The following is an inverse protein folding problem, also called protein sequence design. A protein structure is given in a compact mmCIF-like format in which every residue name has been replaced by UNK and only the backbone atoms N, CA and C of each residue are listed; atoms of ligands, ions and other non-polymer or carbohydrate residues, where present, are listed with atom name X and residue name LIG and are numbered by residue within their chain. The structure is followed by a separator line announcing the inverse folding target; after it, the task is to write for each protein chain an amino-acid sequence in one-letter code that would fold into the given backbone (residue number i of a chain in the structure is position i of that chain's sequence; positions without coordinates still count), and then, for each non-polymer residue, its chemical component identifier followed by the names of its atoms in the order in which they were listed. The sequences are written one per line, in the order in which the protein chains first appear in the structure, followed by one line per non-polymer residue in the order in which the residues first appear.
data_IF_002173752488
#
_entry.id   IF_002173752488
#
_cell.length_a   1.000
_cell.length_b   1.000
_cell.length_c   1.000
_cell.angle_alpha   90.00
_cell.angle_beta   90.00
_cell.angle_gamma   90.00
#
_symmetry.space_group_name_H-M   'P 1'
#
loop_
_entity.id
_entity.type
_entity.pdbx_description
1 polymer ?
#
# COMPACT_ATOMS: atom_id res chain seq x y z
N UNK A 1 -5.62 -32.26 -3.98
CA UNK A 1 -7.15 -31.61 -4.05
C UNK A 1 -7.33 -30.48 -4.01
N UNK A 2 -6.87 -29.57 -4.85
CA UNK A 2 -7.07 -27.89 -4.42
C UNK A 2 -8.31 -27.88 -5.06
N UNK A 3 -9.55 -27.72 -4.98
CA UNK A 3 -11.25 -27.08 -5.51
C UNK A 3 -11.40 -26.43 -4.28
N UNK A 4 -11.19 -25.28 -4.47
CA UNK A 4 -12.15 -23.86 -3.87
C UNK A 4 -11.76 -22.71 -5.39
N UNK A 5 -12.42 -22.86 -6.28
CA UNK A 5 -12.07 -21.66 -7.21
C UNK A 5 -13.05 -20.25 -6.33
N UNK A 6 -12.27 -19.80 -5.67
CA UNK A 6 -11.78 -18.06 -5.34
C UNK A 6 -10.96 -17.73 -6.89
N UNK A 7 -11.95 -17.56 -7.65
CA UNK A 7 -11.43 -16.74 -9.00
C UNK A 7 -11.03 -15.50 -8.54
N UNK A 8 -9.55 -15.26 -8.53
CA UNK A 8 -8.48 -14.34 -8.38
C UNK A 8 -8.76 -13.84 -9.93
N UNK A 9 -9.30 -12.50 -9.59
CA UNK A 9 -9.59 -11.27 -10.64
C UNK A 9 -8.59 -10.97 -11.65
N UNK A 10 -7.52 -11.26 -11.41
CA UNK A 10 -6.01 -10.37 -11.62
C UNK A 10 -5.01 -11.42 -12.52
N UNK A 11 -5.81 -12.68 -13.05
CA UNK A 11 -4.43 -13.66 -13.61
C UNK A 11 -5.03 -13.47 -15.12
N UNK A 12 -3.68 -12.85 -15.76
CA UNK A 12 -3.68 -12.73 -17.10
C UNK A 12 -3.95 -12.27 -18.02
N UNK A 13 -3.47 -11.02 -18.63
CA UNK A 13 -3.31 -10.08 -19.93
C UNK A 13 -3.37 -8.36 -20.25
N UNK A 14 -2.75 -8.02 -20.65
CA UNK A 14 -2.85 -6.25 -20.18
C UNK A 14 -3.49 -5.74 -19.44
N UNK A 15 -2.57 -5.91 -18.26
CA UNK A 15 -3.42 -4.42 -16.87
C UNK A 15 -3.15 -3.02 -18.02
N UNK A 16 -4.31 -2.74 -18.05
CA UNK A 16 -4.21 -1.05 -18.53
C UNK A 16 -3.42 -0.62 -17.24
N UNK A 17 -3.29 0.53 -17.19
CA UNK A 17 -2.08 1.02 -16.27
C UNK A 17 -3.37 2.27 -15.74
N UNK A 18 -3.17 2.05 -13.92
CA UNK A 18 -4.24 2.67 -13.15
C UNK A 18 -4.50 4.01 -13.37
N UNK A 19 -5.40 4.69 -13.66
CA UNK A 19 -5.28 6.00 -13.60
C UNK A 19 -5.33 6.90 -11.97
N UNK A 20 -4.56 7.78 -11.83
CA UNK A 20 -5.08 8.59 -10.75
C UNK A 20 -6.20 10.07 -11.42
N UNK A 21 -7.32 10.47 -10.76
CA UNK A 21 -8.30 11.29 -11.04
C UNK A 21 -8.07 11.74 -9.53
N UNK A 22 -8.21 13.34 -9.61
CA UNK A 22 -8.40 14.31 -8.88
C UNK A 22 -9.95 14.39 -8.82
N UNK A 23 -10.74 13.85 -7.55
CA UNK A 23 -12.34 13.81 -7.43
C UNK A 23 -12.96 15.57 -6.74
N UNK A 24 -11.92 15.80 -5.54
CA UNK A 24 -12.42 17.48 -5.35
C UNK A 24 -11.08 18.06 -4.80
N UNK A 25 -11.19 18.95 -4.68
CA UNK A 25 -10.84 19.93 -4.18
C UNK A 25 -11.07 20.95 -3.16
N UNK A 26 -10.76 20.80 -1.63
CA UNK A 26 -11.24 22.08 -0.76
C UNK A 26 -10.29 22.34 0.07
N UNK A 27 -10.32 23.17 0.97
CA UNK A 27 -9.92 24.29 1.70
C UNK A 27 -9.58 23.78 2.55
N UNK A 28 -8.51 23.49 3.37
CA UNK A 28 -8.18 22.71 4.62
C UNK A 28 -7.59 23.44 5.47
N UNK A 29 -7.59 23.48 7.02
CA UNK A 29 -6.83 24.34 7.78
C UNK A 29 -5.76 23.07 8.24
N UNK A 30 -4.56 23.53 8.67
CA UNK A 30 -3.16 22.63 9.24
C UNK A 30 -4.08 22.63 11.04
N UNK A 31 -3.98 21.20 11.22
CA UNK A 31 -4.35 20.81 12.74
C UNK A 31 -3.06 21.97 13.80
N UNK A 32 -4.18 22.28 14.84
CA UNK A 32 -3.42 23.44 15.91
C UNK A 32 -2.58 25.09 14.96
N UNK A 33 -3.36 24.94 13.72
CA UNK A 33 -3.21 26.01 13.48
C UNK A 33 -4.01 27.19 11.78
N UNK A 34 -3.76 28.24 12.12
CA UNK A 34 -5.16 28.95 10.96
C UNK A 34 -4.66 28.54 9.69
N UNK A 35 -3.54 28.09 9.27
CA UNK A 35 -2.42 27.95 8.16
C UNK A 35 -3.70 27.51 7.64
N UNK A 36 -4.55 27.85 6.09
CA UNK A 36 -4.99 26.95 5.25
C UNK A 36 -4.47 26.85 3.98
N UNK A 37 -5.17 26.07 3.29
CA UNK A 37 -4.27 24.83 2.65
C UNK A 37 -5.29 23.93 1.30
N UNK A 38 -4.73 23.51 0.31
CA UNK A 38 -5.89 22.71 -0.70
C UNK A 38 -5.41 21.58 -0.66
N UNK A 39 -6.42 20.83 -0.52
CA UNK A 39 -6.46 19.53 -0.08
C UNK A 39 -7.07 19.01 -1.06
N UNK A 40 -7.09 18.05 -1.98
CA UNK A 40 -7.06 17.12 -2.91
C UNK A 40 -7.19 15.81 -2.77
N UNK A 41 -8.53 15.55 -3.17
CA UNK A 41 -9.27 14.17 -3.16
C UNK A 41 -8.52 13.23 -4.14
N UNK A 42 -7.85 12.32 -4.73
CA UNK A 42 -7.21 11.62 -5.34
C UNK A 42 -8.44 10.19 -5.21
N UNK A 43 -8.11 9.15 -6.64
CA UNK A 43 -8.99 8.16 -6.46
C UNK A 43 -8.22 7.67 -8.12
N UNK A 44 -7.69 6.33 -7.23
CA UNK A 44 -7.06 5.39 -8.54
C UNK A 44 -8.13 3.95 -8.72
N UNK A 45 -7.96 4.25 -10.09
CA UNK A 45 -9.36 3.00 -10.73
C UNK A 45 -8.51 2.42 -12.00
N UNK A 46 -8.74 1.36 -12.13
CA UNK A 46 -8.10 0.84 -12.66
C UNK A 46 -9.26 0.85 -14.68
N UNK A 47 -8.85 0.96 -15.50
CA UNK A 47 -9.53 1.70 -16.66
C UNK A 47 -10.23 -0.17 -17.46
N UNK A 48 -10.92 -0.98 -16.93
CA UNK A 48 -11.49 -2.09 -17.33
C UNK A 48 -12.87 -1.56 -17.86
N UNK A 49 -13.95 -0.98 -18.09
CA UNK A 49 -14.74 -0.66 -18.58
C UNK A 49 -15.87 -0.90 -18.10
N UNK A 50 -15.51 -2.01 -16.73
CA UNK A 50 -16.62 -2.02 -15.26
C UNK A 50 -16.00 -0.94 -14.76
N UNK A 51 -17.12 -0.13 -14.05
CA UNK A 51 -17.19 0.54 -12.81
C UNK A 51 -16.03 -0.26 -11.47
N UNK A 52 -14.84 0.49 -11.26
CA UNK A 52 -14.80 0.12 -10.07
C UNK A 52 -15.24 -0.23 -8.66
N UNK A 53 -15.90 -1.13 -8.53
CA UNK A 53 -17.17 -0.93 -7.20
C UNK A 53 -16.34 -1.17 -6.18
N UNK A 54 -14.62 -0.91 -5.67
CA UNK A 54 -14.14 -0.36 -4.88
C UNK A 54 -12.79 0.68 -4.93
N UNK A 55 -12.98 1.65 -5.23
CA UNK A 55 -11.50 2.46 -5.76
C UNK A 55 -10.74 2.37 -4.52
N UNK A 56 -9.43 3.03 -4.15
CA UNK A 56 -8.86 3.33 -3.64
C UNK A 56 -8.25 5.14 -3.38
N UNK A 57 -8.77 5.44 -2.27
CA UNK A 57 -8.85 7.32 -2.06
C UNK A 57 -7.39 7.99 -1.46
N UNK A 58 -6.73 8.85 -1.50
CA UNK A 58 -5.80 9.12 -0.66
C UNK A 58 -5.96 11.11 -1.19
N UNK A 59 -5.39 11.32 -0.11
CA UNK A 59 -5.80 12.80 0.20
C UNK A 59 -4.15 13.96 0.23
N UNK A 60 -3.68 14.61 -0.87
CA UNK A 60 -2.62 15.23 -1.21
C UNK A 60 -2.83 17.05 -0.87
N UNK A 61 -1.79 17.43 -0.76
CA UNK A 61 -1.32 18.86 -0.72
C UNK A 61 -0.91 19.19 -1.73
N UNK A 62 -0.87 20.34 -2.02
CA UNK A 62 0.28 20.58 -3.21
C UNK A 62 1.82 20.36 -3.17
N UNK A 63 2.28 20.76 -1.53
CA UNK A 63 3.49 20.02 -1.74
C UNK A 63 3.93 18.98 -1.55
N UNK A 64 3.16 17.80 -1.49
CA UNK A 64 3.34 16.31 -1.61
C UNK A 64 3.29 15.96 -2.86
N UNK A 65 2.43 16.30 -3.66
CA UNK A 65 3.45 16.25 -5.52
C UNK A 65 4.52 17.26 -5.89
N UNK A 66 4.89 18.43 -5.21
CA UNK A 66 6.01 18.85 -5.55
C UNK A 66 7.01 18.07 -4.86
N UNK A 67 6.49 17.53 -3.75
CA UNK A 67 8.11 16.75 -3.17
C UNK A 67 8.46 15.29 -3.91
N UNK A 68 7.10 14.38 -4.55
CA UNK A 68 7.43 13.96 -5.40
C UNK A 68 8.12 14.00 -6.62
N UNK A 69 7.48 15.13 -7.02
CA UNK A 69 8.01 15.96 -8.53
C UNK A 69 9.81 15.89 -8.49
N UNK A 70 10.18 16.90 -7.25
CA UNK A 70 11.26 17.22 -7.10
C UNK A 70 12.06 16.00 -6.92
N UNK A 71 12.12 15.15 -6.27
CA UNK A 71 12.44 14.05 -5.36
C UNK A 71 13.49 12.98 -7.38
N UNK A 72 11.81 12.90 -7.94
CA UNK A 72 11.99 12.01 -9.03
C UNK A 72 12.80 12.68 -10.04
N UNK A 73 12.71 14.28 -10.29
CA UNK A 73 13.59 14.84 -11.16
C UNK A 73 15.12 15.02 -10.71
N UNK A 74 14.98 14.63 -9.18
CA UNK A 74 16.46 14.39 -8.75
C UNK A 74 16.97 13.18 -9.44
N UNK A 75 16.55 11.70 -9.06
CA UNK A 75 16.93 11.22 -9.13
C UNK A 75 16.75 9.94 -10.20
N UNK A 76 15.16 10.41 -11.31
CA UNK A 76 15.60 9.77 -12.77
C UNK A 76 15.37 10.95 -13.48
N UNK A 77 16.29 12.11 -13.81
CA UNK A 77 16.30 13.21 -14.54
C UNK A 77 16.33 13.13 -16.10
N UNK A 78 16.61 11.68 -16.78
CA UNK A 78 16.02 11.41 -18.21
C UNK A 78 14.37 10.97 -17.86
N UNK A 79 14.30 10.56 -16.96
CA UNK A 79 13.00 10.18 -17.55
C UNK A 79 11.79 11.15 -17.15
N UNK A 80 12.11 12.10 -16.51
CA UNK A 80 11.67 13.27 -16.17
C UNK A 80 11.63 14.61 -16.42
N UNK A 81 12.29 14.55 -18.37
CA UNK A 81 12.75 15.33 -19.30
C UNK A 81 11.70 16.50 -19.46
N UNK A 82 10.25 15.73 -19.97
CA UNK A 82 9.02 16.11 -20.82
C UNK A 82 8.16 16.13 -19.98
N UNK A 83 8.27 15.79 -18.57
CA UNK A 83 7.60 16.32 -17.09
C UNK A 83 7.37 17.90 -16.67
N UNK A 84 6.44 18.81 -17.31
CA UNK A 84 5.91 19.72 -16.47
C UNK A 84 5.15 19.79 -15.47
N UNK A 85 5.25 20.67 -14.12
CA UNK A 85 5.04 20.84 -12.77
C UNK A 85 4.60 22.52 -12.77
N UNK A 86 3.36 22.29 -12.14
CA UNK A 86 1.93 23.26 -11.83
C UNK A 86 3.51 24.47 -10.83
N UNK A 87 3.05 25.61 -10.98
CA UNK A 87 4.00 26.52 -10.07
C UNK A 87 3.63 26.69 -9.01
N UNK A 88 4.65 26.95 -7.74
CA UNK A 88 4.07 27.29 -6.99
C UNK A 88 3.90 28.55 -6.69
N UNK A 89 3.09 29.36 -6.07
CA UNK A 89 2.48 30.47 -6.30
C UNK A 89 2.41 31.16 -4.58
N UNK A 90 2.41 32.74 -4.09
CA UNK A 90 2.60 32.81 -2.75
C UNK A 90 1.28 33.73 -2.59
N UNK A 91 0.48 33.81 -3.72
CA UNK A 91 -0.97 34.49 -3.37
C UNK A 91 -2.04 34.03 -4.34
N UNK A 92 -3.24 34.05 -4.02
CA UNK A 92 -3.87 33.20 -5.01
C UNK A 92 -4.20 31.81 -5.26
N UNK A 93 -3.73 31.03 -4.33
CA UNK A 93 -3.43 29.51 -4.18
C UNK A 93 -4.99 28.73 -3.71
N UNK A 94 -5.61 29.77 -3.76
CA UNK A 94 -7.28 29.29 -3.33
C UNK A 94 -7.96 29.41 -4.78
N UNK A 95 -7.69 30.76 -5.77
CA UNK A 95 -8.48 30.84 -7.09
C UNK A 95 -8.65 29.45 -7.81
N UNK A 96 -9.68 29.36 -8.42
CA UNK A 96 -10.78 28.25 -8.63
C UNK A 96 -9.64 27.87 -9.86
N UNK A 97 -9.42 28.84 -10.76
CA UNK A 97 -9.01 28.81 -12.04
C UNK A 97 -7.19 27.93 -11.74
N UNK A 98 -6.53 28.62 -10.71
CA UNK A 98 -5.26 27.66 -10.74
C UNK A 98 -5.31 25.83 -10.01
N UNK A 99 -6.59 26.13 -8.99
CA UNK A 99 -6.70 24.62 -8.65
C UNK A 99 -6.99 23.81 -9.77
N UNK A 100 -8.04 24.56 -10.66
CA UNK A 100 -8.14 23.36 -11.68
C UNK A 100 -6.74 22.94 -12.59
N UNK A 101 -5.86 24.26 -13.19
CA UNK A 101 -4.48 23.85 -13.27
C UNK A 101 -4.17 22.80 -12.98
N UNK A 102 -3.97 23.16 -11.80
CA UNK A 102 -2.99 22.25 -10.53
C UNK A 102 -3.35 20.74 -10.60
N UNK A 103 -4.86 20.63 -10.53
CA UNK A 103 -5.37 19.07 -11.08
C UNK A 103 -5.13 18.16 -11.78
N UNK A 104 -5.30 18.91 -13.41
CA UNK A 104 -4.76 18.57 -14.77
C UNK A 104 -2.94 18.05 -14.60
N UNK A 105 -3.01 19.26 -13.94
CA UNK A 105 -1.26 18.79 -13.49
C UNK A 105 -0.65 17.57 -12.96
N UNK A 106 -1.14 17.56 -11.72
CA UNK A 106 -0.93 16.46 -10.92
C UNK A 106 -1.46 15.01 -11.43
N UNK A 107 -2.61 15.17 -12.35
CA UNK A 107 -3.35 13.45 -12.96
C UNK A 107 -2.06 13.44 -13.88
N UNK A 108 -1.26 14.64 -15.08
CA UNK A 108 -0.42 14.45 -15.65
C UNK A 108 0.32 13.55 -15.30
N UNK A 109 1.23 14.33 -14.42
CA UNK A 109 2.68 14.16 -13.43
C UNK A 109 2.10 12.48 -12.87
N UNK A 110 1.23 12.18 -12.48
CA UNK A 110 1.26 10.53 -12.24
C UNK A 110 0.94 9.60 -12.89
N UNK A 111 0.43 10.07 -14.29
CA UNK A 111 0.15 9.07 -15.41
C UNK A 111 1.00 8.77 -16.33
N UNK A 112 2.67 10.13 -16.04
CA UNK A 112 3.95 9.60 -16.60
C UNK A 112 4.40 8.55 -15.41
N UNK A 113 4.37 8.99 -14.20
CA UNK A 113 4.89 7.99 -13.71
C UNK A 113 4.54 6.74 -13.24
N UNK A 114 3.34 6.56 -13.87
CA UNK A 114 3.03 5.00 -13.34
C UNK A 114 3.18 4.23 -15.14
N UNK A 115 2.93 4.67 -16.23
CA UNK A 115 3.60 4.44 -16.80
C UNK A 115 5.35 3.95 -17.25
N UNK A 116 5.81 5.01 -17.18
CA UNK A 116 7.10 4.37 -16.75
C UNK A 116 7.37 3.10 -15.70
N UNK A 117 8.60 2.41 -15.85
CA UNK A 117 8.42 1.44 -14.59
C UNK A 117 9.73 1.85 -13.55
N UNK A 118 10.47 2.92 -14.52
CA UNK A 118 11.51 2.70 -13.32
C UNK A 118 10.65 4.15 -12.12
N UNK A 119 10.04 5.07 -12.70
CA UNK A 119 9.20 5.71 -11.46
C UNK A 119 8.45 5.22 -10.90
N UNK A 120 7.41 4.05 -11.31
CA UNK A 120 6.66 3.87 -10.45
C UNK A 120 7.10 2.83 -9.76
N UNK A 121 8.46 2.25 -9.93
CA UNK A 121 9.01 1.82 -8.60
C UNK A 121 9.58 2.33 -7.57
N UNK A 122 10.28 3.43 -7.78
CA UNK A 122 10.71 4.77 -7.85
C UNK A 122 10.60 4.72 -5.80
N UNK A 123 11.23 5.01 -4.95
CA UNK A 123 10.85 4.78 -3.77
C UNK A 123 10.15 6.46 -2.98
N UNK A 124 10.55 7.43 -3.98
CA UNK A 124 9.39 8.71 -3.94
C UNK A 124 7.86 8.36 -4.35
N UNK A 125 7.80 7.61 -5.27
CA UNK A 125 6.15 7.27 -5.45
C UNK A 125 6.09 6.76 -4.36
N UNK A 126 6.48 5.57 -4.17
CA UNK A 126 5.88 4.99 -2.89
C UNK A 126 6.08 5.53 -1.32
N UNK A 127 7.00 6.69 -0.99
CA UNK A 127 6.33 7.39 0.24
C UNK A 127 5.04 8.13 -0.27
N UNK A 128 4.75 9.08 -1.52
CA UNK A 128 3.69 9.49 -2.05
C UNK A 128 2.57 9.14 -1.81
N UNK A 129 2.85 7.64 -1.85
CA UNK A 129 1.01 6.85 -1.95
C UNK A 129 0.53 6.59 -0.16
N UNK A 130 1.96 6.59 0.49
CA UNK A 130 1.77 5.93 1.91
C UNK A 130 1.77 6.46 2.98
N UNK A 131 3.07 7.42 2.94
CA UNK A 131 3.53 8.36 3.94
C UNK A 131 2.72 8.88 4.84
N UNK A 132 1.98 9.42 4.61
CA UNK A 132 1.27 10.31 5.73
C UNK A 132 -0.26 9.55 6.08
N UNK A 133 -0.85 8.83 5.40
CA UNK A 133 -1.90 7.65 6.14
C UNK A 133 -1.21 6.76 6.79
N UNK A 134 0.16 6.28 6.03
CA UNK A 134 0.58 5.48 6.67
C UNK A 134 1.33 5.81 8.39
N UNK A 135 1.50 7.25 8.58
CA UNK A 135 2.03 7.19 10.05
C UNK A 135 0.85 7.23 11.03
N UNK A 136 -0.70 8.03 10.51
CA UNK A 136 -1.48 7.69 10.89
C UNK A 136 -2.19 6.73 11.06
N UNK A 137 -1.55 5.31 10.77
CA UNK A 137 -1.84 4.05 10.70
C UNK A 137 -0.80 3.90 11.63
N UNK A 138 0.22 3.91 11.73
CA UNK A 138 0.83 3.61 13.15
C UNK A 138 0.85 4.53 14.03
N UNK A 139 0.60 5.54 14.09
CA UNK A 139 -0.61 6.22 15.76
C UNK A 139 -1.17 5.30 16.04
N UNK A 140 -2.62 4.95 15.18
CA UNK A 140 -3.87 3.83 15.79
C UNK A 140 -2.99 2.65 15.98
N UNK A 141 -1.97 2.02 15.53
CA UNK A 141 -1.46 0.60 15.59
C UNK A 141 -0.83 0.86 17.30
N UNK A 142 -0.03 1.75 17.40
CA UNK A 142 0.77 1.82 18.48
C UNK A 142 -0.02 1.86 19.87
N UNK A 143 -1.26 2.77 19.82
CA UNK A 143 -2.27 2.98 20.62
C UNK A 143 -3.68 1.77 20.67
N UNK A 144 -3.07 0.59 20.02
CA UNK A 144 -4.20 -0.14 19.57
C UNK A 144 -5.53 -0.58 19.30
N UNK A 145 -5.74 1.09 18.81
CA UNK A 145 -6.93 0.88 17.63
C UNK A 145 -7.46 0.37 16.68
N UNK A 146 -6.88 -1.16 16.58
CA UNK A 146 -7.11 -1.50 15.31
C UNK A 146 -8.39 -1.44 15.03
N UNK A 147 -9.98 -0.77 15.06
CA UNK A 147 -10.43 -0.94 14.65
C UNK A 147 -10.44 0.89 13.71
N UNK A 148 -10.02 1.33 14.19
CA UNK A 148 -10.16 2.47 13.65
C UNK A 148 -8.69 2.28 12.39
N UNK A 149 -7.72 1.80 12.53
CA UNK A 149 -6.47 1.61 11.57
C UNK A 149 -7.40 0.29 10.77
N UNK A 150 -8.03 -0.30 10.68
CA UNK A 150 -8.27 -1.49 9.43
C UNK A 150 -8.67 -0.99 8.42
N UNK A 151 -9.52 0.28 8.75
CA UNK A 151 -10.29 0.34 6.88
C UNK A 151 -8.96 1.63 6.15
N UNK A 152 -7.98 2.40 6.88
CA UNK A 152 -7.05 2.91 6.50
C UNK A 152 -5.90 1.65 6.01
N UNK A 153 -6.14 0.69 6.27
CA UNK A 153 -5.20 -0.63 5.94
C UNK A 153 -5.54 -1.17 4.96
N UNK A 154 -6.74 -1.35 5.08
CA UNK A 154 -7.45 -1.87 3.72
C UNK A 154 -7.87 -1.03 2.50
N UNK A 155 -7.82 0.51 2.76
CA UNK A 155 -7.31 1.37 1.58
C UNK A 155 -5.74 1.44 0.88
N UNK A 156 -5.37 1.32 2.07
CA UNK A 156 -3.73 1.10 1.59
C UNK A 156 -3.25 0.38 0.77
N UNK A 157 -3.63 -0.97 1.33
CA UNK A 157 -3.25 -2.36 0.16
C UNK A 157 -4.21 -2.07 -0.71
N UNK A 158 -5.46 -1.60 -1.57
CA UNK A 158 -6.22 -1.66 -2.29
C UNK A 158 -5.16 -0.59 -3.05
N UNK A 159 -4.64 0.29 -2.61
CA UNK A 159 -3.91 1.53 -3.69
C UNK A 159 -2.90 1.12 -4.37
N UNK A 160 -2.40 0.53 -2.91
CA UNK A 160 -0.53 -0.07 -3.78
C UNK A 160 -0.78 -1.36 -4.06
N UNK A 161 -1.92 -2.44 -4.57
CA UNK A 161 -2.21 -3.13 -5.42
C UNK A 161 -3.08 -2.98 -6.36
N UNK A 162 -3.06 -1.56 -6.58
CA UNK A 162 -3.61 -0.74 -7.86
C UNK A 162 -2.28 -0.45 -8.77
N UNK A 163 -1.17 -0.54 -8.28
CA UNK A 163 -0.29 0.75 -8.75
C UNK A 163 0.85 -0.61 -8.69
N UNK A 164 1.20 -1.54 -7.88
CA UNK A 164 2.45 -2.53 -7.66
C UNK A 164 1.91 -4.04 -8.08
N UNK A 165 2.79 -4.79 -8.68
CA UNK A 165 2.48 -6.13 -8.98
C UNK A 165 1.98 -6.98 -7.70
N UNK A 166 1.25 -7.18 -7.35
CA UNK A 166 0.68 -8.66 -6.63
C UNK A 166 1.85 -9.04 -5.34
N UNK A 167 2.55 -9.10 -6.04
CA UNK A 167 4.12 -9.88 -5.14
C UNK A 167 5.23 -8.49 -4.51
N UNK A 168 4.77 -7.22 -4.99
CA UNK A 168 5.81 -6.29 -4.79
C UNK A 168 5.79 -6.43 -3.25
N UNK A 169 7.48 -5.46 -2.51
CA UNK A 169 7.11 -5.79 -1.40
C UNK A 169 6.51 -5.15 -0.61
N UNK A 170 6.21 -3.58 -0.71
CA UNK A 170 4.85 -2.61 -1.08
C UNK A 170 3.97 -3.46 -0.33
N UNK A 171 3.31 -4.08 -1.84
CA UNK A 171 1.83 -4.80 -1.48
C UNK A 171 1.76 -5.83 -0.62
N UNK A 172 3.06 -6.89 0.03
CA UNK A 172 3.32 -8.16 0.39
C UNK A 172 2.98 -7.17 2.10
N UNK A 173 3.97 -6.30 2.49
CA UNK A 173 4.02 -5.29 3.40
C UNK A 173 2.80 -5.07 4.00
N UNK A 174 1.96 -4.39 3.17
CA UNK A 174 0.81 -3.63 3.25
C UNK A 174 -0.49 -5.17 3.84
N UNK A 175 -0.08 -5.71 3.43
CA UNK A 175 -1.17 -7.22 3.51
C UNK A 175 -0.66 -7.95 4.69
N UNK A 176 0.15 -8.33 4.81
CA UNK A 176 0.56 -9.03 6.33
C UNK A 176 0.36 -7.88 7.83
N UNK A 177 0.30 -6.47 7.26
CA UNK A 177 0.38 -5.06 8.45
C UNK A 177 -1.53 -5.37 8.60
N UNK A 178 -2.36 -5.67 7.52
CA UNK A 178 -3.57 -5.06 7.37
C UNK A 178 -4.16 -6.93 8.14
N UNK A 179 -3.44 -7.79 7.58
CA UNK A 179 -4.03 -9.23 8.33
C UNK A 179 -3.46 -8.88 9.97
N UNK A 180 -2.34 -8.59 10.13
CA UNK A 180 -2.17 -7.93 11.51
C UNK A 180 -2.40 -7.38 12.67
N UNK A 181 -3.47 -6.47 11.72
CA UNK A 181 -3.96 -5.41 12.70
C UNK A 181 -5.67 -5.91 12.46
N UNK A 182 -6.08 -7.38 11.70
CA UNK A 182 -6.91 -8.22 11.71
C UNK A 182 -7.18 -8.87 13.11
N UNK A 183 -6.33 -9.78 12.88
CA UNK A 183 -5.90 -10.75 14.31
C UNK A 183 -5.55 -10.31 15.05
N UNK A 184 -6.06 -8.85 15.32
CA UNK A 184 -5.54 -8.50 16.65
C UNK A 184 -7.08 -8.25 17.25
N UNK A 185 -8.16 -8.03 16.44
CA UNK A 185 -9.33 -7.92 17.04
C UNK A 185 -10.40 -9.19 17.07
N UNK A 186 -10.73 -9.63 18.33
CA UNK A 186 -10.92 -10.95 18.55
C UNK A 186 -12.30 -11.23 17.69
N UNK A 187 -12.63 -12.06 16.75
CA UNK A 187 -13.55 -12.43 16.49
C UNK A 187 -13.69 -11.58 14.51
N UNK A 188 -12.27 -10.94 14.16
CA UNK A 188 -12.63 -10.41 12.81
C UNK A 188 -13.17 -11.23 11.41
N UNK A 189 -14.18 -10.47 11.04
CA UNK A 189 -15.24 -11.59 10.04
C UNK A 189 -13.79 -11.83 9.01
N UNK A 190 -13.09 -11.07 8.92
CA UNK A 190 -12.12 -10.95 7.36
C UNK A 190 -11.20 -11.58 7.73
N UNK A 191 -10.54 -12.07 8.77
CA UNK A 191 -8.97 -12.41 8.82
C UNK A 191 -8.57 -13.70 7.91
N UNK A 192 -10.24 -14.55 7.92
CA UNK A 192 -9.62 -15.92 7.47
C UNK A 192 -9.27 -15.08 5.49
N UNK A 193 -10.15 -14.91 5.34
CA UNK A 193 -9.88 -13.66 3.53
C UNK A 193 -8.82 -13.59 3.46
N UNK A 194 -8.26 -12.60 4.39
CA UNK A 194 -7.07 -12.04 4.25
C UNK A 194 -5.59 -12.85 4.34
N UNK A 195 -5.94 -14.08 5.02
CA UNK A 195 -5.10 -14.99 5.09
C UNK A 195 -4.83 -15.97 4.05
N UNK A 196 -5.76 -16.28 3.67
CA UNK A 196 -5.65 -17.27 2.31
C UNK A 196 -5.33 -16.42 1.37
N UNK A 197 -5.74 -14.85 1.22
CA UNK A 197 -4.64 -13.90 0.05
C UNK A 197 -3.25 -14.14 -0.05
N UNK A 198 -3.06 -13.59 1.57
CA UNK A 198 -1.81 -13.11 1.65
C UNK A 198 -1.09 -14.60 1.64
N UNK A 199 -1.16 -16.03 2.33
CA UNK A 199 -0.52 -17.32 1.83
C UNK A 199 -0.24 -17.63 -0.13
N UNK A 200 -1.27 -17.00 -0.39
CA UNK A 200 -1.47 -17.47 -2.50
C UNK A 200 -0.32 -16.79 -2.94
N UNK A 201 -0.68 -15.62 -1.86
CA UNK A 201 0.62 -14.47 -2.39
C UNK A 201 2.38 -14.75 -2.19
N UNK A 202 2.60 -15.20 -0.84
CA UNK A 202 3.64 -15.50 -0.34
C UNK A 202 4.18 -16.82 -1.18
N UNK A 203 3.14 -18.32 -2.16
CA UNK A 203 3.75 -19.22 -2.45
C UNK A 203 4.64 -18.95 -3.84
N UNK A 204 4.71 -18.27 -4.22
CA UNK A 204 5.31 -17.57 -5.57
C UNK A 204 6.99 -16.43 -4.92
N UNK A 205 6.83 -16.49 -3.86
CA UNK A 205 7.93 -15.24 -3.73
C UNK A 205 8.99 -15.85 -3.04
N UNK A 206 10.63 -15.56 -4.01
CA UNK A 206 11.60 -16.05 -3.67
C UNK A 206 12.47 -14.76 -3.22
N UNK A 207 12.54 -13.79 -2.79
CA UNK A 207 13.14 -12.61 -2.40
C UNK A 207 13.33 -12.62 -0.59
N UNK A 208 14.87 -12.83 -0.26
CA UNK A 208 15.24 -13.30 0.78
C UNK A 208 14.53 -12.30 1.87
N UNK A 209 14.40 -11.14 1.66
CA UNK A 209 14.28 -10.15 2.56
C UNK A 209 12.78 -10.58 3.16
N UNK A 210 12.27 -10.73 1.95
CA UNK A 210 10.51 -11.15 2.36
C UNK A 210 10.10 -11.94 2.87
N UNK A 211 10.87 -13.35 2.26
CA UNK A 211 10.78 -14.81 3.11
C UNK A 211 11.09 -14.57 4.55
N UNK A 212 11.55 -13.26 4.86
CA UNK A 212 11.48 -13.61 6.35
C UNK A 212 10.10 -13.07 7.11
N UNK A 213 9.27 -12.46 6.03
CA UNK A 213 7.87 -12.42 6.90
C UNK A 213 6.93 -13.42 6.50
N UNK A 214 7.63 -14.61 5.51
CA UNK A 214 6.51 -15.52 5.16
C UNK A 214 6.26 -16.65 6.59
N UNK A 215 7.21 -16.88 7.16
CA UNK A 215 7.54 -17.91 8.73
C UNK A 215 6.46 -16.78 10.14
N UNK A 216 6.45 -15.79 10.21
CA UNK A 216 5.43 -15.13 10.89
C UNK A 216 3.69 -15.74 10.45
N UNK A 217 4.10 -14.99 8.92
CA UNK A 217 2.52 -15.33 7.81
C UNK A 217 1.52 -16.31 8.22
N UNK A 218 2.94 -17.89 8.28
CA UNK A 218 2.61 -19.06 8.53
C UNK A 218 2.09 -19.79 9.69
N UNK A 219 2.59 -19.22 10.48
CA UNK A 219 2.34 -19.21 12.10
C UNK A 219 1.16 -18.99 12.46
N UNK A 220 0.91 -17.43 12.18
CA UNK A 220 -0.56 -16.51 11.93
C UNK A 220 -1.83 -17.58 11.36
N UNK A 221 -1.44 -17.75 9.76
CA UNK A 221 -2.31 -18.71 9.12
C UNK A 221 -2.78 -19.92 10.08
N UNK A 222 -1.57 -20.85 10.46
CA UNK A 222 -1.94 -22.07 10.56
C UNK A 222 -2.98 -22.01 12.08
N UNK A 223 -2.77 -21.48 13.20
CA UNK A 223 -3.75 -20.67 14.24
C UNK A 223 -5.14 -19.85 13.27
N UNK A 224 -5.56 -19.19 12.21
CA UNK A 224 -6.41 -19.06 11.94
C UNK A 224 -7.57 -20.33 11.85
N UNK A 225 -6.55 -20.97 11.02
CA UNK A 225 -7.08 -22.57 10.10
C UNK A 225 -7.96 -23.28 11.41
N UNK A 226 -6.71 -23.89 12.23
CA UNK A 226 -7.45 -24.37 13.54
C UNK A 226 -8.19 -24.00 14.08
N UNK A 227 -8.45 -22.13 14.64
CA UNK A 227 -9.70 -21.68 14.84
C UNK A 227 -11.12 -21.66 13.76
N UNK A 228 -10.70 -21.74 12.83
CA UNK A 228 -12.30 -21.87 12.08
C UNK A 228 -12.02 -23.34 11.48
N UNK A 229 -11.45 -24.42 11.99
CA UNK A 229 -11.68 -25.92 12.02
C UNK A 229 -11.33 -26.17 10.62
N UNK A 230 -10.20 -25.61 9.88
CA UNK A 230 -9.03 -26.05 9.01
C UNK A 230 -8.15 -26.94 9.74
N UNK A 231 -7.27 -28.10 8.87
CA UNK A 231 -6.32 -28.48 9.37
C UNK A 231 -5.25 -27.35 9.27
N UNK A 232 -4.55 -27.39 9.92
CA UNK A 232 -3.31 -26.33 10.01
C UNK A 232 -1.93 -27.49 9.40
N UNK A 233 -1.55 -28.61 9.76
CA UNK A 233 -0.58 -29.47 9.82
C UNK A 233 0.55 -28.89 8.72
N UNK A 234 -0.38 -28.75 7.36
CA UNK A 234 0.48 -28.48 5.88
C UNK A 234 1.01 -27.10 6.09
N UNK A 235 0.58 -25.76 7.16
CA UNK A 235 1.23 -24.83 6.92
C UNK A 235 2.01 -24.91 8.22
N UNK A 236 1.78 -25.45 9.35
CA UNK A 236 3.08 -26.30 10.45
C UNK A 236 4.16 -26.27 10.11
N UNK A 237 4.01 -27.64 9.44
CA UNK A 237 4.77 -28.46 8.46
C UNK A 237 5.79 -27.23 7.55
N UNK A 238 5.20 -26.54 6.93
CA UNK A 238 5.99 -25.50 5.31
C UNK A 238 6.89 -24.48 6.68
N UNK A 239 6.20 -23.92 7.62
CA UNK A 239 7.26 -23.53 8.82
C UNK A 239 7.89 -23.97 9.41
N UNK A 240 8.26 -25.06 9.76
CA UNK A 240 9.27 -26.01 10.30
C UNK A 240 10.44 -26.13 9.00
N UNK A 241 9.76 -26.35 7.99
CA UNK A 241 10.90 -26.45 6.93
C UNK A 241 11.88 -25.64 6.40
N UNK A 242 11.10 -24.18 6.91
CA UNK A 242 11.64 -23.22 6.71
C UNK A 242 12.58 -22.63 7.75
N UNK A 243 12.58 -22.93 8.72
CA UNK A 243 13.42 -23.27 9.98
C UNK A 243 14.19 -23.45 9.56
N UNK A 244 14.04 -25.01 9.47
CA UNK A 244 15.59 -25.97 9.23
C UNK A 244 16.59 -25.31 7.97
N UNK A 245 15.90 -24.50 6.96
CA UNK A 245 16.74 -23.76 6.14
C UNK A 245 17.19 -22.71 7.00
N UNK A 246 17.28 -22.23 8.21
CA UNK A 246 18.24 -21.49 8.58
C UNK A 246 17.14 -19.45 8.73
N UNK A 247 16.14 -19.65 7.97
CA UNK A 247 15.26 -18.67 8.22
C UNK A 247 14.90 -18.01 9.46
N UNK A 248 15.44 -16.85 9.75
CA UNK A 248 14.94 -16.25 11.26
C UNK A 248 13.69 -15.92 11.09
N UNK A 249 13.13 -16.28 12.66
CA UNK A 249 12.07 -15.86 13.00
C UNK A 249 12.02 -16.28 14.84
N UNK A 250 11.57 -15.17 15.19
CA UNK A 250 11.10 -14.98 16.49
C UNK A 250 9.64 -15.18 16.66
N UNK A 251 9.53 -16.72 17.26
CA UNK A 251 8.25 -16.92 17.40
C UNK A 251 7.37 -15.96 18.60
N UNK A 252 8.09 -15.52 19.55
CA UNK A 252 7.57 -14.32 20.28
C UNK A 252 7.08 -12.88 19.63
N UNK A 253 7.16 -12.35 18.09
CA UNK A 253 6.99 -11.15 17.76
C UNK A 253 5.40 -11.87 17.13
N UNK A 254 4.74 -10.24 17.12
CA UNK A 254 3.54 -10.75 16.19
C UNK A 254 3.83 -10.12 14.73
N UNK A 255 2.41 -10.39 13.50
CA UNK A 255 3.04 -10.29 12.62
C UNK A 255 3.08 -8.63 12.58
N UNK A 256 2.34 -7.80 13.28
CA UNK A 256 2.46 -5.88 12.52
C UNK A 256 4.29 -5.92 13.40
N UNK A 257 4.49 -6.52 14.49
CA UNK A 257 6.54 -6.49 14.45
C UNK A 257 6.83 -6.83 13.84
N UNK A 258 6.65 -7.78 12.57
CA UNK A 258 7.27 -8.34 12.33
C UNK A 258 7.70 -7.85 10.66
N UNK A 259 6.42 -6.99 10.03
CA UNK A 259 6.30 -6.14 9.49
C UNK A 259 7.08 -4.81 9.78
N UNK A 260 6.92 -4.21 10.72
CA UNK A 260 7.65 -3.06 11.35
C UNK A 260 9.31 -3.28 11.17
N UNK A 261 10.03 -4.30 11.68
CA UNK A 261 11.02 -4.73 11.54
C UNK A 261 12.03 -5.05 10.16
N UNK A 262 11.33 -5.28 9.28
CA UNK A 262 11.46 -6.01 7.66
C UNK A 262 11.12 -4.57 7.43
N UNK A 263 10.25 -3.84 7.68
CA UNK A 263 10.20 -1.86 6.92
C UNK A 263 11.43 -1.18 7.32
N UNK A 264 11.84 -1.06 8.99
CA UNK A 264 13.13 -0.72 9.05
C UNK A 264 14.34 -1.30 8.13
N UNK A 265 14.81 -2.48 7.73
CA UNK A 265 15.86 -3.09 7.30
C UNK A 265 15.63 -2.35 5.52
N UNK A 266 14.68 -2.05 5.17
CA UNK A 266 14.15 -2.06 3.97
C UNK A 266 14.70 -0.14 3.67
N UNK A 267 14.16 0.47 4.91
CA UNK A 267 14.50 1.53 5.05
C UNK A 267 16.02 2.03 4.90
N UNK A 268 16.85 1.11 5.87
CA UNK A 268 18.30 1.27 6.15
C UNK A 268 18.97 0.85 4.83
N UNK A 269 18.53 0.20 3.68
CA UNK A 269 19.36 -0.22 2.75
C UNK A 269 19.55 0.73 1.76
N UNK A 270 18.37 1.60 1.68
CA UNK A 270 18.52 3.01 0.43
C UNK A 270 18.94 4.01 0.44
#
# INVERSE_FOLDING_TARGET
MLSCTSSDPSTSKDKIAPVFEITSAQIAITEGSEKKYVLYTLQIRHVTGVDDSKPAILERRYTDFYNLYTALKKDYPNEMTTVSFPKKVLIGNFDNRLISIRSTGFESLLRHVLVDSKLRESPPLLTFLQEADLQKIKELLQNKDYASAAPLLENNFRLLNKVYTDRSPAVLMALCRLLGCLISMPGSPNAQKWADIALHRYEGVCDSDLLELYLPLLHVCAKIWWQTGRNGNFLESRLQSLKQQGIKFNEGASLLEAVDCLEKKLCEAL
#
